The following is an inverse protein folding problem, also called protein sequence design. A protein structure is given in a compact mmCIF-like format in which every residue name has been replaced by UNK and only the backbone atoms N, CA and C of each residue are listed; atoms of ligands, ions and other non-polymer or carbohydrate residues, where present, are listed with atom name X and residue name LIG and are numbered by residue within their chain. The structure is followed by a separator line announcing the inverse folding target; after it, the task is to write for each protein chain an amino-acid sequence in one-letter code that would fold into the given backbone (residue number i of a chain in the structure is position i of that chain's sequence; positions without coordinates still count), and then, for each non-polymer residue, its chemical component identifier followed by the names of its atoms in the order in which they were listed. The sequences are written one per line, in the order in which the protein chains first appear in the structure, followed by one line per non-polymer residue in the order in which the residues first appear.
data_IF_572234402027
#
_entry.id   IF_572234402027
#
_cell.length_a   1.000
_cell.length_b   1.000
_cell.length_c   1.000
_cell.angle_alpha   90.00
_cell.angle_beta   90.00
_cell.angle_gamma   90.00
#
_symmetry.space_group_name_H-M   'P 1'
#
loop_
_entity.id
_entity.type
_entity.pdbx_description
1 polymer ?
#
# COMPACT_ATOMS: atom_id res chain seq x y z
N UNK A 1 -16.46 -17.14 5.50
CA UNK A 1 -14.92 -17.31 5.42
C UNK A 1 -14.95 -16.12 4.99
N UNK A 2 -14.25 -15.23 5.82
CA UNK A 2 -13.87 -13.67 5.31
C UNK A 2 -11.95 -13.97 5.26
N UNK A 3 -12.09 -13.06 4.01
CA UNK A 3 -10.72 -12.94 3.24
C UNK A 3 -10.62 -11.39 2.96
N UNK A 4 -9.04 -11.13 3.60
CA UNK A 4 -9.00 -9.49 3.70
C UNK A 4 -7.67 -9.10 2.37
N UNK A 5 -8.21 -8.15 1.67
CA UNK A 5 -7.20 -7.62 0.99
C UNK A 5 -7.09 -6.43 0.53
N UNK A 6 -5.91 -5.62 1.27
CA UNK A 6 -5.68 -4.54 0.87
C UNK A 6 -4.32 -4.24 0.30
N UNK A 7 -3.84 -2.92 -0.71
CA UNK A 7 -3.41 -2.56 -1.43
C UNK A 7 -3.00 -0.75 -0.91
N UNK A 8 -1.57 -0.31 -0.96
CA UNK A 8 -1.51 0.99 -0.23
C UNK A 8 -1.73 1.53 1.28
N UNK A 9 -3.01 2.32 0.81
CA UNK A 9 -3.97 2.52 1.91
C UNK A 9 -4.97 2.12 2.56
N UNK A 10 -5.18 0.95 1.32
CA UNK A 10 -6.06 -0.24 1.83
C UNK A 10 -5.57 -0.97 3.09
N UNK A 11 -4.24 -1.47 2.44
CA UNK A 11 -3.70 -2.21 3.56
C UNK A 11 -3.21 -1.62 5.06
N UNK A 12 -3.32 -0.48 5.30
CA UNK A 12 -3.29 0.28 6.40
C UNK A 12 -4.77 0.46 6.88
N UNK A 13 -5.91 0.58 6.66
CA UNK A 13 -7.56 0.45 6.63
C UNK A 13 -7.44 -1.14 6.95
N UNK A 14 -7.15 -2.55 6.12
CA UNK A 14 -7.16 -3.49 6.86
C UNK A 14 -6.20 -3.87 7.75
N UNK A 15 -5.64 -3.24 8.32
CA UNK A 15 -4.68 -2.87 9.38
C UNK A 15 -5.17 -2.92 10.88
N UNK A 16 -6.14 -1.66 10.56
CA UNK A 16 -7.34 -1.10 11.93
C UNK A 16 -8.18 -2.49 11.46
N UNK A 17 -8.98 -2.72 10.61
CA UNK A 17 -9.91 -3.89 11.32
C UNK A 17 -9.37 -5.06 11.49
N UNK A 18 -8.20 -5.21 11.63
CA UNK A 18 -7.35 -6.33 12.52
C UNK A 18 -6.80 -6.23 14.00
N UNK A 19 -7.85 -4.68 14.37
CA UNK A 19 -7.25 -4.11 15.62
C UNK A 19 -9.03 -4.67 16.14
N UNK A 20 -10.40 -4.83 15.50
CA UNK A 20 -11.61 -5.08 15.81
C UNK A 20 -11.65 -6.63 16.16
N UNK A 21 -11.38 -7.62 16.91
CA UNK A 21 -12.00 -8.66 17.63
C UNK A 21 -13.21 -9.28 17.04
N UNK A 22 -14.16 -8.34 16.93
CA UNK A 22 -15.26 -8.68 15.83
C UNK A 22 -15.53 -9.00 14.89
N UNK A 23 -14.37 -8.85 14.27
CA UNK A 23 -13.97 -9.23 12.72
C UNK A 23 -12.78 -10.45 13.00
N UNK A 24 -12.85 -11.83 12.15
CA UNK A 24 -12.29 -12.81 11.55
C UNK A 24 -11.51 -12.90 10.74
N UNK A 25 -10.52 -12.57 10.05
CA UNK A 25 -10.09 -12.88 8.90
C UNK A 25 -9.68 -14.30 9.10
N UNK A 26 -9.39 -15.32 7.62
CA UNK A 26 -9.33 -16.54 7.91
C UNK A 26 -7.62 -16.09 7.08
N UNK A 27 -7.76 -15.13 5.93
CA UNK A 27 -6.07 -14.96 5.54
C UNK A 27 -6.40 -13.29 4.96
N UNK A 28 -5.73 -12.58 5.23
CA UNK A 28 -5.34 -10.85 5.00
C UNK A 28 -3.89 -11.10 3.79
N UNK A 29 -4.12 -10.02 2.97
CA UNK A 29 -3.16 -9.82 1.90
C UNK A 29 -3.02 -8.64 1.87
N UNK A 30 -1.54 -7.86 2.20
CA UNK A 30 -1.39 -6.51 2.01
C UNK A 30 -0.62 -6.47 1.02
N UNK A 31 -0.69 -5.57 0.07
CA UNK A 31 0.27 -5.37 -1.08
C UNK A 31 0.56 -3.83 -0.71
N UNK A 32 2.23 -3.44 -0.84
CA UNK A 32 2.19 -2.22 -0.70
C UNK A 32 2.16 -1.54 0.59
N UNK A 33 1.58 -1.85 1.79
CA UNK A 33 1.22 -1.59 2.49
C UNK A 33 2.63 -0.84 3.55
N UNK A 34 1.64 0.53 3.81
CA UNK A 34 2.64 1.54 4.91
C UNK A 34 2.52 0.75 6.26
N UNK A 35 4.13 0.42 6.83
CA UNK A 35 4.48 0.56 8.36
C UNK A 35 5.16 1.44 9.29
N UNK A 36 5.37 2.31 8.62
CA UNK A 36 6.00 3.91 9.50
C UNK A 36 5.24 3.82 10.27
N UNK A 37 5.40 4.07 11.58
CA UNK A 37 4.96 4.72 12.94
C UNK A 37 5.36 5.89 12.91
N UNK A 38 4.99 6.98 13.30
CA UNK A 38 5.37 8.08 13.89
C UNK A 38 6.60 9.39 13.27
N UNK A 39 6.45 9.16 12.07
CA UNK A 39 7.50 9.60 11.27
C UNK A 39 7.18 11.21 10.69
N UNK A 40 7.26 11.96 11.27
CA UNK A 40 7.03 12.90 11.52
C UNK A 40 7.86 14.16 10.29
N UNK A 41 9.11 13.74 10.47
CA UNK A 41 9.76 14.81 9.49
C UNK A 41 9.34 14.23 8.04
N UNK A 42 9.73 12.60 7.92
CA UNK A 42 9.07 12.32 6.90
C UNK A 42 7.72 12.59 5.92
N UNK A 43 6.80 12.99 6.88
CA UNK A 43 5.11 13.35 6.81
C UNK A 43 4.86 14.56 6.11
N UNK A 44 6.30 15.32 6.89
CA UNK A 44 6.39 16.85 6.52
C UNK A 44 6.87 17.30 4.94
N UNK A 45 7.69 16.25 4.55
CA UNK A 45 8.27 16.24 3.47
C UNK A 45 7.35 15.39 2.22
N UNK A 46 7.16 14.61 2.38
CA UNK A 46 5.67 13.87 1.75
C UNK A 46 4.71 14.67 1.50
N UNK A 47 4.18 15.28 2.26
CA UNK A 47 2.98 15.88 2.13
C UNK A 47 3.47 17.23 1.32
N UNK A 48 4.44 17.96 1.53
CA UNK A 48 4.76 19.43 0.87
C UNK A 48 4.89 18.34 -0.99
N UNK A 49 6.14 17.55 -0.96
CA UNK A 49 5.92 16.96 -2.37
C UNK A 49 4.64 16.24 -3.25
N UNK A 50 3.59 15.85 -2.20
CA UNK A 50 2.57 15.51 -3.23
C UNK A 50 1.73 16.59 -3.32
N UNK A 51 1.72 17.31 -2.56
CA UNK A 51 0.92 18.60 -2.88
C UNK A 51 1.64 19.51 -4.13
N UNK A 52 2.87 19.88 -4.31
CA UNK A 52 4.07 20.06 -5.22
C UNK A 52 3.57 19.40 -6.88
N UNK A 53 3.48 18.03 -6.58
CA UNK A 53 2.76 17.12 -7.49
C UNK A 53 1.32 17.29 -8.01
N UNK A 54 0.77 17.48 -7.25
CA UNK A 54 -0.76 17.39 -6.89
C UNK A 54 -1.11 18.87 -8.67
N UNK A 55 -0.79 20.36 -7.83
CA UNK A 55 -0.46 21.65 -8.56
C UNK A 55 -0.29 21.57 -9.63
N UNK A 56 1.01 20.27 -10.02
CA UNK A 56 1.47 20.93 -11.08
C UNK A 56 0.63 19.77 -12.05
N UNK A 57 0.24 18.51 -11.61
CA UNK A 57 -1.03 17.63 -12.32
C UNK A 57 -2.42 18.36 -12.53
N UNK A 58 -2.91 18.97 -11.87
CA UNK A 58 -3.81 20.27 -11.91
C UNK A 58 -3.60 21.31 -13.42
N UNK A 59 -2.43 21.57 -13.29
CA UNK A 59 -1.78 22.60 -14.27
C UNK A 59 -1.77 22.00 -15.68
N UNK A 60 -0.97 20.65 -15.79
CA UNK A 60 -0.67 19.77 -16.80
C UNK A 60 -0.89 18.68 -16.87
N UNK A 61 -2.13 18.03 -16.89
CA UNK A 61 -2.83 16.59 -16.92
C UNK A 61 -2.25 15.57 -17.44
N UNK A 62 -2.09 15.64 -19.10
CA UNK A 62 -1.46 15.06 -20.10
C UNK A 62 -0.04 14.65 -19.49
N UNK A 63 0.91 15.24 -19.12
CA UNK A 63 2.53 15.42 -18.21
C UNK A 63 1.58 14.23 -17.00
N UNK A 64 1.23 14.43 -16.20
CA UNK A 64 0.74 13.59 -14.97
C UNK A 64 0.29 11.70 -15.55
N UNK A 65 -0.29 11.97 -16.26
CA UNK A 65 -1.15 11.12 -17.19
C UNK A 65 0.31 10.41 -17.76
N UNK A 66 1.02 10.34 -18.53
CA UNK A 66 1.99 9.92 -18.91
C UNK A 66 2.98 9.45 -18.05
N UNK A 67 3.18 10.10 -17.14
CA UNK A 67 4.20 9.55 -16.22
C UNK A 67 3.88 8.48 -15.43
N UNK A 68 2.25 8.16 -15.16
CA UNK A 68 1.74 7.12 -14.07
C UNK A 68 1.86 5.90 -15.14
N UNK A 69 1.18 6.21 -16.76
CA UNK A 69 1.05 5.52 -17.56
C UNK A 69 2.03 4.62 -17.71
N UNK A 70 3.06 5.60 -17.84
CA UNK A 70 4.70 4.36 -18.32
C UNK A 70 5.22 3.63 -16.83
N UNK A 71 4.68 4.21 -15.58
CA UNK A 71 5.20 3.20 -14.29
C UNK A 71 3.61 1.72 -14.62
N UNK A 72 2.60 2.22 -14.62
CA UNK A 72 1.45 1.21 -14.05
C UNK A 72 0.82 1.09 -15.57
N UNK A 73 1.30 0.91 -16.73
CA UNK A 73 0.50 0.74 -18.18
C UNK A 73 -0.81 1.77 -17.71
N UNK A 74 -1.46 1.56 -19.54
CA UNK A 74 -2.03 2.39 -20.01
C UNK A 74 -3.45 3.17 -19.04
N UNK A 75 -4.11 1.35 -18.98
CA UNK A 75 -5.43 1.60 -18.06
C UNK A 75 -5.38 2.41 -16.38
N UNK A 76 -4.20 1.37 -16.24
CA UNK A 76 -4.27 1.95 -14.65
C UNK A 76 -3.88 3.44 -14.66
N UNK A 77 -2.69 3.72 -15.24
CA UNK A 77 -2.23 5.18 -15.32
C UNK A 77 -2.93 5.88 -14.92
N UNK A 78 -4.14 6.08 -16.22
CA UNK A 78 -5.35 6.70 -16.19
C UNK A 78 -6.04 7.04 -14.74
N UNK A 79 -6.69 6.29 -14.39
CA UNK A 79 -7.49 5.80 -13.36
C UNK A 79 -6.77 6.47 -12.02
N UNK A 80 -5.71 6.09 -11.94
CA UNK A 80 -5.08 6.23 -10.95
C UNK A 80 -4.46 8.37 -10.99
N UNK A 81 -4.06 8.28 -12.33
CA UNK A 81 -4.18 9.84 -12.59
C UNK A 81 -5.31 10.74 -12.04
N UNK A 82 -6.60 10.64 -12.99
CA UNK A 82 -7.89 10.68 -12.81
C UNK A 82 -7.93 10.79 -11.19
N UNK A 83 -8.01 9.81 -10.41
CA UNK A 83 -8.26 10.00 -9.01
C UNK A 83 -7.29 10.99 -8.46
N UNK A 84 -6.25 11.17 -8.75
CA UNK A 84 -5.06 11.95 -8.06
C UNK A 84 -5.47 13.35 -8.62
N UNK A 85 -5.80 13.74 -9.64
CA UNK A 85 -6.36 15.16 -10.10
C UNK A 85 -7.42 15.70 -9.78
N UNK A 86 -8.36 14.45 -9.09
CA UNK A 86 -9.83 14.58 -8.48
C UNK A 86 -10.05 14.92 -6.95
N UNK A 87 -9.11 14.58 -6.37
CA UNK A 87 -8.39 14.31 -4.52
C UNK A 87 -8.50 16.24 -4.43
N UNK A 88 -8.73 16.55 -3.04
CA UNK A 88 -8.44 17.62 -2.56
C UNK A 88 -6.99 17.76 -1.98
N UNK A 89 -6.37 19.10 -1.92
CA UNK A 89 -5.18 18.67 -0.97
C UNK A 89 -5.43 18.11 0.60
N UNK A 90 -6.52 18.61 0.98
CA UNK A 90 -6.84 17.76 2.23
C UNK A 90 -7.12 16.28 2.13
N UNK A 91 -7.28 16.16 1.63
CA UNK A 91 -7.53 14.39 1.60
C UNK A 91 -6.48 13.72 1.32
N UNK A 92 -5.31 14.15 0.16
CA UNK A 92 -3.95 13.90 -0.15
C UNK A 92 -2.94 13.96 1.21
N UNK A 93 -3.33 15.16 1.75
CA UNK A 93 -2.50 15.57 3.55
C UNK A 93 -2.90 13.97 4.22
N UNK A 94 -4.24 14.12 4.32
CA UNK A 94 -4.78 12.71 5.48
C UNK A 94 -4.23 11.31 4.90
N UNK A 95 -3.99 10.97 3.59
CA UNK A 95 -3.65 9.93 2.90
C UNK A 95 -2.06 9.64 3.76
N UNK A 96 -1.50 10.64 3.09
CA UNK A 96 0.28 10.60 3.85
C UNK A 96 0.15 10.87 5.10
N UNK A 97 -0.69 11.24 6.06
CA UNK A 97 -0.63 11.25 7.84
C UNK A 97 -1.40 9.90 7.79
N UNK A 98 -2.24 9.17 7.97
CA UNK A 98 -2.23 7.57 8.18
C UNK A 98 -1.07 6.52 7.29
N UNK A 99 -0.36 7.32 6.32
CA UNK A 99 0.28 5.67 6.14
C UNK A 99 1.90 6.61 6.36
N UNK A 100 1.73 7.51 7.11
CA UNK A 100 3.09 7.96 8.27
C UNK A 100 2.94 7.36 9.57
N UNK A 101 1.96 7.49 9.85
CA UNK A 101 1.47 7.61 11.36
C UNK A 101 1.07 6.06 11.95
N UNK A 102 0.98 4.80 10.58
CA UNK A 102 0.61 3.29 11.52
C UNK A 102 0.55 3.00 12.26
N UNK A 103 -0.84 2.64 13.17
CA UNK A 103 -0.76 1.79 14.34
C UNK A 103 -0.53 0.28 13.81
N UNK A 104 0.94 -0.28 14.38
CA UNK A 104 0.39 -1.64 14.34
C UNK A 104 -0.23 -2.17 15.66
N UNK A 105 -1.53 -3.50 14.96
CA UNK A 105 -2.17 -3.86 16.10
C UNK A 105 -1.25 -5.05 16.58
N UNK A 106 -1.71 -5.33 18.07
CA UNK A 106 -1.10 -6.58 18.79
C UNK A 106 -2.22 -7.69 18.38
N UNK A 107 -1.27 -8.51 17.26
CA UNK A 107 -1.49 -10.06 16.90
C UNK A 107 -0.76 -10.87 17.16
N UNK A 108 -2.17 -12.13 18.10
CA UNK A 108 -1.32 -13.52 18.24
C UNK A 108 -0.72 -13.73 17.36
N UNK A 109 0.29 -14.86 17.49
CA UNK A 109 0.97 -15.52 16.45
C UNK A 109 -0.17 -16.07 15.70
N UNK A 110 -0.85 -16.88 15.89
CA UNK A 110 -2.16 -17.19 15.03
C UNK A 110 -2.85 -16.46 13.82
N UNK A 111 -3.46 -14.75 14.24
CA UNK A 111 -3.44 -14.02 13.91
C UNK A 111 -2.54 -13.60 12.78
N UNK A 112 -1.26 -13.57 13.38
CA UNK A 112 -0.19 -13.08 11.95
C UNK A 112 0.42 -13.98 10.91
N UNK A 113 0.28 -15.38 11.17
CA UNK A 113 0.47 -16.18 10.55
C UNK A 113 -0.88 -16.46 8.99
N UNK A 114 -1.95 -15.88 9.37
CA UNK A 114 -2.61 -15.63 8.86
C UNK A 114 -2.97 -14.42 7.57
N UNK A 115 -1.69 -13.44 7.75
CA UNK A 115 -0.97 -11.92 7.23
C UNK A 115 0.13 -12.61 5.80
N UNK A 116 -0.36 -11.97 4.93
CA UNK A 116 1.16 -11.95 3.80
C UNK A 116 1.05 -10.31 4.05
N UNK A 117 2.44 -10.11 3.90
CA UNK A 117 2.55 -8.46 3.38
C UNK A 117 3.51 -8.98 2.23
N UNK A 118 3.35 -8.16 0.86
CA UNK A 118 3.92 -8.24 -0.37
C UNK A 118 4.48 -7.11 -0.46
N UNK A 119 5.86 -6.82 -1.00
CA UNK A 119 6.67 -5.82 -1.37
C UNK A 119 6.96 -5.65 -3.03
N UNK A 120 6.61 -4.60 -3.31
CA UNK A 120 8.08 -4.59 -4.70
C UNK A 120 9.12 -4.28 -4.07
N UNK A 121 10.84 -5.07 -4.48
CA UNK A 121 11.80 -4.87 -4.57
C UNK A 121 12.32 -3.11 -4.09
N UNK A 122 12.09 -2.39 -5.18
CA UNK A 122 12.45 -0.92 -5.42
C UNK A 122 11.28 -0.17 -5.07
N UNK A 123 10.48 -0.44 -3.98
CA UNK A 123 9.24 0.27 -2.87
C UNK A 123 9.56 0.93 -1.87
N UNK A 124 9.26 1.95 -1.69
CA UNK A 124 9.93 2.85 -0.51
C UNK A 124 9.24 2.31 0.75
N UNK A 125 8.09 1.58 0.65
CA UNK A 125 7.57 1.04 1.98
C UNK A 125 8.04 -0.39 2.95
N UNK A 126 8.83 -0.96 1.75
CA UNK A 126 9.46 -2.29 2.21
C UNK A 126 10.59 -1.41 2.75
N UNK A 127 11.04 -0.56 3.19
CA UNK A 127 12.36 -0.14 4.19
C UNK A 127 11.38 -0.35 5.52
N UNK A 128 10.45 0.37 5.82
CA UNK A 128 9.66 0.49 6.88
C UNK A 128 8.99 -1.00 7.29
N UNK A 129 8.59 -1.99 6.29
CA UNK A 129 8.32 -3.15 6.61
C UNK A 129 9.70 -4.03 7.21
N UNK A 130 10.71 -4.01 6.66
CA UNK A 130 11.96 -4.45 7.04
C UNK A 130 12.59 -3.86 8.45
N UNK A 131 11.92 -2.97 9.22
CA UNK A 131 12.16 -2.75 10.18
C UNK A 131 11.29 -2.92 11.47
N UNK A 132 10.06 -3.42 10.53
CA UNK A 132 8.41 -3.18 12.04
C UNK A 132 8.54 -4.67 11.82
N UNK A 133 8.45 -5.13 10.55
CA UNK A 133 7.78 -6.90 10.40
C UNK A 133 8.75 -7.99 11.69
N UNK A 134 10.09 -7.64 11.65
CA UNK A 134 10.83 -8.92 12.58
C UNK A 134 10.59 -8.31 14.21
N UNK A 135 9.93 -6.70 14.30
CA UNK A 135 9.96 -6.60 15.97
C UNK A 135 8.64 -6.88 16.57
N UNK A 136 7.44 -6.51 15.86
CA UNK A 136 6.14 -6.58 15.91
C UNK A 136 5.02 -7.84 14.97
N UNK A 137 5.34 -8.36 14.29
CA UNK A 137 4.87 -8.91 13.21
C UNK A 137 5.81 -10.26 12.91
N UNK A 138 6.52 -11.05 13.46
CA UNK A 138 7.10 -11.54 13.61
C UNK A 138 7.03 -13.37 12.62
N UNK A 139 6.06 -13.23 13.01
CA UNK A 139 4.91 -14.72 12.52
C UNK A 139 4.68 -14.53 11.14
N UNK A 140 4.28 -13.08 10.24
CA UNK A 140 3.94 -13.10 9.32
C UNK A 140 4.81 -13.56 7.97
N UNK A 141 4.09 -13.74 7.11
CA UNK A 141 4.77 -14.19 5.37
C UNK A 141 4.95 -12.82 4.96
N UNK A 142 6.34 -12.76 4.43
CA UNK A 142 6.74 -11.48 3.63
C UNK A 142 7.34 -11.81 2.70
N UNK A 143 6.75 -11.70 1.41
CA UNK A 143 6.89 -11.71 -0.08
C UNK A 143 7.37 -10.35 -0.56
N UNK A 144 8.53 -10.55 -1.23
CA UNK A 144 9.45 -9.53 -2.56
C UNK A 144 9.52 -9.51 -3.87
N UNK A 145 9.07 -8.83 -4.40
CA UNK A 145 8.97 -9.02 -6.08
C UNK A 145 9.47 -8.29 -6.39
N UNK A 146 10.72 -9.19 -7.50
CA UNK A 146 12.01 -8.85 -7.54
C UNK A 146 11.72 -7.62 -8.46
N UNK A 147 12.50 -6.15 -8.83
CA UNK A 147 12.12 -5.96 -10.07
C UNK A 147 10.75 -4.77 -10.03
N UNK A 148 9.80 -4.97 -9.23
CA UNK A 148 8.17 -4.51 -8.94
C UNK A 148 8.86 -3.18 -8.52
N UNK A 149 8.53 -1.85 -8.44
CA UNK A 149 7.65 -0.82 -7.42
C UNK A 149 6.71 -1.31 -7.24
N UNK A 150 5.86 0.47 -6.42
CA UNK A 150 4.70 0.16 -5.40
C UNK A 150 3.21 -0.61 -6.00
N UNK A 151 3.13 -1.75 -5.86
CA UNK A 151 1.74 -2.19 -6.14
C UNK A 151 1.58 -1.88 -7.68
N UNK A 152 3.48 -2.24 -8.29
CA UNK A 152 3.05 -2.36 -9.96
C UNK A 152 3.27 -4.12 -10.40
N UNK A 153 3.37 -5.04 -9.53
CA UNK A 153 2.98 -6.18 -10.20
C UNK A 153 1.51 -6.75 -10.41
N UNK A 154 0.50 -5.74 -9.53
CA UNK A 154 -0.66 -5.76 -9.77
C UNK A 154 -1.33 -5.09 -11.16
N UNK A 155 -0.66 -4.73 -11.77
CA UNK A 155 -1.00 -3.77 -13.37
C UNK A 155 0.14 -4.47 -14.19
N UNK A 156 0.96 -4.77 -13.82
CA UNK A 156 2.30 -5.23 -15.02
C UNK A 156 2.21 -6.94 -15.51
N UNK A 157 1.41 -7.73 -14.17
CA UNK A 157 1.79 -8.96 -14.33
C UNK A 157 0.18 -9.65 -13.66
N UNK A 158 -0.62 -8.76 -14.25
CA UNK A 158 -2.26 -9.11 -13.53
C UNK A 158 -2.45 -10.53 -13.53
N UNK A 159 -2.24 -11.46 -14.35
CA UNK A 159 -2.83 -12.98 -14.54
C UNK A 159 -1.71 -13.64 -13.72
N UNK A 160 -0.77 -13.33 -13.73
CA UNK A 160 0.25 -14.22 -12.41
C UNK A 160 -0.05 -13.68 -10.84
N UNK A 161 -0.37 -12.54 -11.35
CA UNK A 161 -0.70 -12.00 -9.52
C UNK A 161 -2.31 -12.18 -9.30
N UNK A 162 -2.84 -12.45 -10.06
CA UNK A 162 -4.53 -13.32 -9.52
C UNK A 162 -4.22 -14.85 -9.46
N UNK A 163 -3.57 -15.11 -10.23
CA UNK A 163 -3.12 -16.96 -10.01
C UNK A 163 -2.33 -17.15 -8.33
N UNK A 164 -1.55 -16.12 -7.99
CA UNK A 164 -1.23 -16.22 -7.01
C UNK A 164 -1.97 -15.88 -5.90
N UNK A 165 -2.86 -14.33 -6.07
CA UNK A 165 -4.12 -14.25 -4.72
C UNK A 165 -5.42 -15.75 -5.16
N UNK A 166 -5.67 -16.42 -5.97
CA UNK A 166 -6.32 -17.88 -6.07
C UNK A 166 -5.54 -18.85 -5.54
N UNK A 167 -3.82 -18.91 -5.29
CA UNK A 167 -3.23 -20.11 -4.73
C UNK A 167 -3.37 -19.74 -2.85
N UNK A 168 -3.43 -18.01 -2.60
CA UNK A 168 -2.80 -18.11 -1.27
C UNK A 168 -4.69 -17.84 -0.32
N UNK A 169 -5.63 -17.80 -1.34
CA UNK A 169 -6.87 -17.70 -0.60
C UNK A 169 -7.65 -18.63 -0.98
N UNK A 170 -7.34 -19.93 -1.19
CA UNK A 170 -7.87 -21.12 -0.97
C UNK A 170 -7.85 -21.80 0.45
#
# INVERSE_FOLDING_TARGET
MLLGYGASLGGVILLKMLENKKIHFEKCIFEGCSLWENVFLLEFVLKRIFIWKHRKALKDNKLAIEKITKLYGERAGIAMSDTFIQMSEQSIKNIIHDCSNVNIPKLSKEEQEKCIFCYGENEFDLKGAKKVIPKKLPYVELKIWKGYHHCERITKDNEKYCDFLKEELK
#
